data_IF_483204440503
#
_entry.id   IF_483204440503
#
_cell.length_a   1.000
_cell.length_b   1.000
_cell.length_c   1.000
_cell.angle_alpha   90.00
_cell.angle_beta   90.00
_cell.angle_gamma   90.00
#
_symmetry.space_group_name_H-M   'P 1'
#
loop_
_entity.id
_entity.type
_entity.pdbx_description
1 polymer ?
#
# COMPACT_ATOMS: atom_id res chain seq x y z
N UNK A 1 11.96 -33.30 4.13
CA UNK A 1 10.46 -34.14 4.55
C UNK A 1 10.64 -33.76 5.95
N UNK A 2 11.43 -34.95 6.46
CA UNK A 2 11.89 -34.87 8.28
C UNK A 2 11.69 -33.60 8.65
N UNK A 3 12.60 -32.78 8.61
CA UNK A 3 12.78 -31.54 9.29
C UNK A 3 11.58 -30.65 9.19
N UNK A 4 10.57 -30.60 7.97
CA UNK A 4 9.34 -29.98 8.03
C UNK A 4 8.48 -30.20 8.63
N UNK A 5 8.42 -32.17 9.08
CA UNK A 5 7.57 -32.48 9.72
C UNK A 5 8.24 -32.40 11.19
N UNK A 6 9.05 -32.27 11.78
CA UNK A 6 9.52 -32.34 13.09
C UNK A 6 9.62 -30.91 13.30
N UNK A 7 9.41 -29.86 12.70
CA UNK A 7 9.53 -28.62 12.62
C UNK A 7 7.86 -28.45 13.35
N UNK A 8 6.84 -28.74 12.64
CA UNK A 8 5.38 -28.37 12.70
C UNK A 8 5.08 -29.52 13.83
N UNK A 9 5.49 -30.35 13.93
CA UNK A 9 5.41 -30.98 15.44
C UNK A 9 5.53 -30.92 16.77
N UNK A 10 6.45 -29.34 16.63
CA UNK A 10 6.38 -28.40 18.31
C UNK A 10 7.29 -29.35 19.35
N UNK A 11 7.93 -30.58 18.04
CA UNK A 11 8.60 -31.87 19.24
C UNK A 11 9.48 -31.33 20.24
N UNK A 12 10.21 -30.24 20.08
CA UNK A 12 11.81 -29.21 20.90
C UNK A 12 10.83 -28.07 21.33
N UNK A 13 10.73 -28.28 22.87
CA UNK A 13 10.89 -26.53 23.62
C UNK A 13 11.05 -25.45 23.02
N UNK A 14 12.27 -25.52 22.10
CA UNK A 14 12.98 -24.19 21.92
C UNK A 14 12.54 -23.75 20.80
N UNK A 15 12.22 -24.61 20.00
CA UNK A 15 11.64 -24.44 18.91
C UNK A 15 9.97 -23.45 18.96
N UNK A 16 9.37 -24.14 20.10
CA UNK A 16 7.97 -24.17 20.01
C UNK A 16 8.11 -22.09 20.52
N UNK A 17 8.95 -22.07 21.57
CA UNK A 17 8.89 -21.26 22.20
C UNK A 17 9.60 -19.55 21.16
N UNK A 18 10.50 -19.91 20.24
CA UNK A 18 11.18 -19.23 19.13
C UNK A 18 9.44 -19.04 18.29
N UNK A 19 9.21 -19.75 17.70
CA UNK A 19 8.05 -19.65 16.85
C UNK A 19 6.88 -19.10 18.16
N UNK A 20 6.55 -19.35 18.54
CA UNK A 20 5.33 -18.37 19.57
C UNK A 20 5.53 -16.77 19.69
N UNK A 21 6.91 -16.97 20.08
CA UNK A 21 7.84 -15.34 20.31
C UNK A 21 7.82 -14.90 19.27
N UNK A 22 7.56 -15.08 17.97
CA UNK A 22 8.17 -14.13 16.61
C UNK A 22 6.67 -14.50 16.00
N UNK A 23 6.26 -15.24 16.30
CA UNK A 23 4.39 -15.39 15.41
C UNK A 23 3.55 -13.80 16.51
N UNK A 24 3.95 -13.69 18.06
CA UNK A 24 3.44 -12.77 18.73
C UNK A 24 4.02 -11.46 18.48
N UNK A 25 4.86 -11.42 18.52
CA UNK A 25 6.03 -10.59 18.21
C UNK A 25 5.61 -9.73 16.84
N UNK A 26 5.66 -10.67 15.64
CA UNK A 26 5.14 -9.93 14.53
C UNK A 26 3.88 -9.81 14.22
N UNK A 27 3.04 -10.38 14.76
CA UNK A 27 1.55 -10.00 14.72
C UNK A 27 0.87 -8.41 15.72
N UNK A 28 1.93 -8.64 16.70
CA UNK A 28 1.56 -7.34 17.22
C UNK A 28 2.45 -5.87 16.82
N UNK A 29 3.16 -6.46 16.27
CA UNK A 29 4.22 -5.53 15.22
C UNK A 29 3.48 -5.05 14.12
N UNK A 30 2.96 -6.27 13.29
CA UNK A 30 1.95 -5.58 12.52
C UNK A 30 0.57 -5.31 12.64
N UNK A 31 -0.07 -5.28 13.22
CA UNK A 31 -1.20 -4.34 13.55
C UNK A 31 -0.56 -2.90 14.23
N UNK A 32 -0.16 -3.06 15.46
CA UNK A 32 0.33 -1.64 15.40
C UNK A 32 1.12 -0.70 14.20
N UNK A 33 1.91 -1.21 13.41
CA UNK A 33 2.24 -0.64 12.25
C UNK A 33 1.39 -0.19 11.33
N UNK A 34 0.00 -1.23 11.24
CA UNK A 34 -0.79 -0.65 10.45
C UNK A 34 -1.48 0.79 10.57
N UNK A 35 -1.90 0.84 11.95
CA UNK A 35 -2.32 2.69 12.08
C UNK A 35 -0.81 3.71 11.71
N UNK A 36 0.46 2.73 12.30
CA UNK A 36 1.07 3.80 12.11
C UNK A 36 1.65 4.74 10.64
N UNK A 37 1.31 3.71 9.13
CA UNK A 37 1.51 3.48 8.69
C UNK A 37 0.52 4.95 7.96
N UNK A 38 -1.27 4.51 7.96
CA UNK A 38 -1.93 4.86 7.99
C UNK A 38 -1.68 6.38 8.57
N UNK A 39 -1.12 7.06 9.48
CA UNK A 39 -0.91 8.25 10.38
C UNK A 39 0.29 8.88 9.37
N UNK A 40 0.61 8.21 8.44
CA UNK A 40 2.21 8.84 7.41
C UNK A 40 3.23 8.52 9.04
N UNK A 41 3.47 7.94 9.90
CA UNK A 41 4.07 7.68 11.10
C UNK A 41 5.20 6.90 10.91
N UNK A 42 5.24 6.36 9.36
CA UNK A 42 6.39 5.10 9.11
C UNK A 42 7.65 5.39 10.13
N UNK A 43 8.27 6.52 9.11
CA UNK A 43 9.78 6.62 9.81
C UNK A 43 9.69 7.40 11.62
N UNK A 44 8.84 6.99 11.81
CA UNK A 44 8.97 7.18 13.66
C UNK A 44 9.50 5.58 14.22
N UNK A 45 8.80 4.61 13.64
CA UNK A 45 9.63 3.26 14.38
C UNK A 45 10.97 2.70 13.74
N UNK A 46 11.55 3.66 12.68
CA UNK A 46 12.56 3.37 12.61
C UNK A 46 13.75 4.61 13.69
N UNK A 47 13.21 5.63 14.16
CA UNK A 47 14.24 6.62 14.83
C UNK A 47 13.90 5.91 16.11
N UNK A 48 12.68 5.01 16.57
CA UNK A 48 12.20 4.50 17.99
C UNK A 48 13.47 3.42 17.91
N UNK A 49 13.81 2.64 16.72
CA UNK A 49 14.19 1.10 16.93
C UNK A 49 15.72 1.23 17.24
N UNK A 50 16.58 2.61 16.38
CA UNK A 50 18.01 2.99 16.71
C UNK A 50 18.11 3.69 18.30
N UNK A 51 16.78 4.37 18.33
CA UNK A 51 16.97 5.48 19.84
C UNK A 51 16.98 4.34 20.97
N UNK A 52 16.16 3.21 21.02
CA UNK A 52 16.26 2.49 22.31
C UNK A 52 17.80 1.65 22.58
N UNK A 53 18.65 2.18 21.55
CA UNK A 53 20.02 1.21 22.09
C UNK A 53 20.78 1.81 23.12
N UNK A 54 20.94 3.28 23.60
CA UNK A 54 21.15 3.80 24.47
C UNK A 54 20.62 3.51 25.55
N UNK A 55 19.44 2.89 25.62
CA UNK A 55 18.59 2.99 27.01
C UNK A 55 18.62 1.51 27.36
N UNK A 56 19.20 0.71 26.23
CA UNK A 56 19.61 -0.67 26.84
C UNK A 56 20.90 -0.56 27.25
N UNK A 57 21.90 0.21 26.76
CA UNK A 57 23.14 0.22 27.45
C UNK A 57 23.63 0.50 28.76
N UNK A 58 22.27 1.80 28.85
CA UNK A 58 22.02 2.48 29.94
C UNK A 58 21.82 1.81 31.45
N UNK A 59 20.92 0.71 30.99
CA UNK A 59 20.10 0.16 31.93
C UNK A 59 21.25 -1.14 32.25
N UNK A 60 22.01 -1.65 31.17
CA UNK A 60 22.75 -2.67 31.35
C UNK A 60 24.25 -2.15 32.37
N UNK A 61 24.47 -1.08 31.95
CA UNK A 61 25.47 -0.37 33.06
C UNK A 61 25.11 -0.54 34.60
N UNK A 62 23.86 0.22 34.50
CA UNK A 62 23.04 0.92 36.12
C UNK A 62 22.85 -1.07 36.68
N UNK A 63 22.50 -2.26 36.33
CA UNK A 63 22.28 -3.37 36.59
C UNK A 63 23.47 -3.97 36.61
N UNK A 64 24.54 -3.82 35.97
CA UNK A 64 25.76 -4.59 36.52
C UNK A 64 25.61 -6.33 35.54
N UNK A 65 24.18 -6.37 35.11
CA UNK A 65 23.48 -7.64 34.74
C UNK A 65 22.36 -7.85 33.57
N UNK A 66 22.49 -8.95 32.81
CA UNK A 66 21.28 -8.93 32.06
C UNK A 66 19.94 -9.21 32.54
N UNK A 67 19.68 -8.55 32.77
CA UNK A 67 18.03 -8.68 33.26
C UNK A 67 17.32 -7.78 32.52
N UNK A 68 16.57 -8.68 31.60
CA UNK A 68 15.99 -8.28 30.73
C UNK A 68 14.71 -7.32 30.51
N UNK A 69 13.89 -7.51 31.92
CA UNK A 69 12.98 -6.46 32.01
C UNK A 69 13.69 -5.45 32.13
N UNK A 70 14.65 -5.10 33.11
CA UNK A 70 15.09 -3.49 33.17
C UNK A 70 16.22 -3.03 32.16
N UNK A 71 16.25 -4.04 31.48
CA UNK A 71 16.78 -3.52 29.73
C UNK A 71 15.85 -2.79 29.21
N UNK A 72 14.54 -4.06 29.04
CA UNK A 72 12.98 -3.45 28.35
C UNK A 72 12.81 -2.05 28.91
N UNK A 73 12.71 -2.24 30.00
CA UNK A 73 12.57 -0.21 30.73
C UNK A 73 13.31 0.52 30.33
N UNK A 74 14.78 0.16 30.33
CA UNK A 74 15.50 1.61 30.04
C UNK A 74 15.29 1.66 28.41
N UNK A 75 15.03 0.76 27.28
CA UNK A 75 15.13 0.63 26.00
C UNK A 75 13.79 1.67 26.09
N UNK A 76 12.69 1.24 26.46
CA UNK A 76 11.15 1.92 26.63
C UNK A 76 10.99 3.86 27.06
N UNK A 77 11.95 3.85 27.80
CA UNK A 77 12.37 5.11 28.23
C UNK A 77 13.07 6.01 27.49
N UNK A 78 14.34 5.24 26.95
CA UNK A 78 14.71 5.93 26.05
C UNK A 78 14.29 6.35 24.26
N UNK A 79 13.53 5.03 24.33
CA UNK A 79 12.94 5.63 22.28
C UNK A 79 11.55 6.43 22.88
N UNK A 80 10.85 6.51 24.24
CA UNK A 80 9.83 7.52 24.93
C UNK A 80 10.34 8.97 24.82
N UNK A 81 11.64 8.90 25.53
CA UNK A 81 12.44 10.28 24.76
C UNK A 81 12.64 10.78 24.22
N UNK A 82 13.18 10.09 22.94
CA UNK A 82 13.69 10.26 21.30
C UNK A 82 12.55 10.90 20.84
N UNK A 83 11.19 10.25 21.31
CA UNK A 83 9.71 10.93 20.70
C UNK A 83 9.35 12.28 20.82
N UNK A 84 9.53 12.56 22.25
CA UNK A 84 9.37 13.84 22.95
C UNK A 84 10.22 14.77 21.94
N UNK A 85 11.66 14.35 22.16
CA UNK A 85 12.97 15.23 21.54
C UNK A 85 12.40 15.50 20.00
N UNK A 86 11.63 14.74 19.33
CA UNK A 86 11.38 14.66 17.69
C UNK A 86 10.33 15.71 17.38
N UNK A 87 9.48 15.44 18.80
CA UNK A 87 8.07 16.41 18.58
C UNK A 87 8.34 18.03 19.07
N UNK A 88 9.43 17.84 20.22
CA UNK A 88 10.18 19.14 20.37
C UNK A 88 10.62 19.80 19.45
N UNK A 89 11.37 19.17 19.16
CA UNK A 89 12.30 19.77 18.02
C UNK A 89 11.25 20.73 16.58
N UNK A 90 10.79 19.34 16.23
CA UNK A 90 9.78 19.66 15.13
C UNK A 90 8.31 21.08 16.17
N UNK A 91 8.48 21.05 16.74
CA UNK A 91 7.40 22.26 17.32
C UNK A 91 8.11 23.95 17.54
N UNK A 92 9.41 23.38 18.07
CA UNK A 92 10.49 24.64 17.99
C UNK A 92 11.32 25.30 17.21
N UNK A 93 11.84 24.47 16.25
CA UNK A 93 12.52 24.66 15.30
C UNK A 93 12.08 25.42 14.17
N UNK A 94 12.58 25.59 13.37
CA UNK A 94 12.62 25.48 11.56
C UNK A 94 12.24 23.94 11.05
N UNK A 95 12.51 23.19 11.55
CA UNK A 95 13.58 21.96 10.85
C UNK A 95 11.92 20.98 10.73
N UNK A 96 11.87 20.44 9.23
CA UNK A 96 10.91 19.66 9.18
C UNK A 96 11.21 18.23 10.02
N UNK A 97 9.91 18.02 10.20
CA UNK A 97 9.45 16.53 10.93
C UNK A 97 10.40 15.29 10.70
N UNK A 98 10.76 15.27 9.28
CA UNK A 98 11.48 14.74 8.88
C UNK A 98 13.04 14.53 9.28
N UNK A 99 13.65 15.43 9.35
CA UNK A 99 15.28 16.04 9.54
C UNK A 99 14.87 15.81 10.95
N UNK A 100 14.31 16.42 11.84
CA UNK A 100 13.93 16.17 13.43
C UNK A 100 14.41 14.99 13.88
N UNK A 101 13.42 14.08 13.21
CA UNK A 101 13.78 12.34 12.75
C UNK A 101 14.95 12.12 12.55
N UNK A 102 15.76 12.11 11.40
CA UNK A 102 17.32 11.61 10.98
C UNK A 102 18.22 13.18 12.29
N UNK A 103 17.98 13.71 12.84
CA UNK A 103 19.29 14.64 13.78
C UNK A 103 19.10 13.74 14.86
N UNK A 104 17.62 13.14 15.55
CA UNK A 104 17.84 12.55 16.87
C UNK A 104 17.94 11.19 16.97
N UNK A 105 17.42 10.10 15.53
CA UNK A 105 18.19 8.67 15.05
C UNK A 105 19.98 8.57 15.38
N UNK A 106 20.45 10.17 14.56
CA UNK A 106 21.85 9.50 14.49
C UNK A 106 22.96 10.05 16.12
N UNK A 107 22.23 11.25 16.70
CA UNK A 107 22.31 11.14 18.15
C UNK A 107 22.40 10.14 18.93
N UNK A 108 21.17 9.63 19.02
CA UNK A 108 21.25 8.52 20.16
C UNK A 108 21.81 7.32 19.72
N UNK A 109 21.12 7.00 18.27
CA UNK A 109 22.33 5.54 18.05
C UNK A 109 23.60 6.17 18.09
N UNK A 110 24.13 6.80 17.94
CA UNK A 110 25.93 7.25 18.27
C UNK A 110 25.66 7.27 19.66
N UNK A 111 25.26 7.67 20.54
CA UNK A 111 25.55 7.78 22.22
C UNK A 111 25.39 6.12 22.50
N UNK A 112 24.38 5.38 21.81
CA UNK A 112 24.32 4.46 22.34
C UNK A 112 25.43 3.20 21.47
N UNK A 113 25.94 3.56 20.41
CA UNK A 113 26.97 3.29 20.08
C UNK A 113 28.33 3.21 20.86
N UNK A 114 28.57 4.66 21.47
CA UNK A 114 29.63 4.72 22.45
C UNK A 114 29.61 4.16 23.79
N UNK A 115 27.96 3.79 24.11
CA UNK A 115 27.86 3.00 25.28
C UNK A 115 28.15 1.55 25.29
N UNK A 116 27.86 1.13 24.13
CA UNK A 116 28.44 -0.41 23.93
C UNK A 116 29.24 -1.04 23.87
N UNK A 117 30.40 0.15 22.85
CA UNK A 117 31.87 0.46 22.91
C UNK A 117 32.40 -0.07 24.24
N UNK A 118 32.12 1.22 25.01
CA UNK A 118 32.78 1.34 26.15
C UNK A 118 32.30 -0.17 26.75
N UNK A 119 31.11 -0.53 26.74
CA UNK A 119 30.54 -2.02 27.66
C UNK A 119 31.55 -3.15 27.57
N UNK A 120 31.47 -3.59 26.46
CA UNK A 120 32.45 -4.33 25.33
C UNK A 120 34.04 -4.07 25.99
N UNK A 121 34.44 -2.87 25.91
CA UNK A 121 35.96 -2.49 26.31
C UNK A 121 36.27 -3.07 27.99
N UNK A 122 35.00 -3.14 28.74
CA UNK A 122 35.03 -2.83 30.35
C UNK A 122 35.67 -4.11 30.96
N UNK A 123 35.90 -5.33 29.82
CA UNK A 123 36.09 -6.80 30.23
C UNK A 123 35.23 -7.43 31.33
N UNK A 124 33.87 -6.50 31.75
CA UNK A 124 32.67 -7.44 32.27
C UNK A 124 32.30 -8.72 31.42
N UNK A 125 32.40 -9.66 32.13
CA UNK A 125 32.28 -11.27 31.70
C UNK A 125 30.46 -11.36 31.55
N UNK A 126 29.99 -10.27 31.95
CA UNK A 126 28.15 -10.21 31.93
C UNK A 126 28.28 -9.53 30.33
N UNK A 127 28.73 -8.81 29.68
CA UNK A 127 28.45 -8.27 28.62
C UNK A 127 28.26 -9.58 27.85
N UNK A 128 28.94 -10.79 27.32
CA UNK A 128 28.85 -11.82 26.45
C UNK A 128 27.85 -12.07 25.94
N UNK A 129 27.31 -11.52 24.89
CA UNK A 129 26.04 -12.01 23.79
C UNK A 129 25.09 -10.81 23.96
N UNK A 130 25.96 -9.70 24.51
CA UNK A 130 24.63 -8.20 24.71
C UNK A 130 24.65 -7.95 22.91
N UNK A 131 25.15 -8.44 22.27
CA UNK A 131 25.55 -7.81 20.60
C UNK A 131 24.35 -8.66 19.71
N UNK A 132 24.28 -10.04 20.21
CA UNK A 132 23.18 -10.95 20.13
C UNK A 132 21.44 -10.51 20.66
N UNK A 133 21.53 -9.87 21.48
CA UNK A 133 20.43 -9.37 21.90
C UNK A 133 19.99 -7.92 21.50
N UNK A 134 21.27 -7.18 21.20
CA UNK A 134 20.01 -5.99 20.30
C UNK A 134 20.42 -6.20 18.75
N UNK A 135 21.18 -7.03 18.30
CA UNK A 135 21.09 -6.79 16.76
C UNK A 135 19.91 -8.41 16.25
N UNK A 136 19.29 -8.88 17.61
CA UNK A 136 18.05 -10.35 17.08
C UNK A 136 18.72 -11.19 17.20
N UNK A 137 18.35 -11.94 18.06
CA UNK A 137 18.55 -13.74 18.09
C UNK A 137 17.72 -14.34 18.21
N UNK A 138 16.75 -14.72 17.51
CA UNK A 138 15.42 -15.35 18.29
C UNK A 138 15.86 -17.02 19.12
N UNK A 139 16.78 -17.42 18.46
CA UNK A 139 17.56 -18.66 19.07
C UNK A 139 18.00 -18.73 20.37
N UNK A 140 17.98 -17.38 20.94
CA UNK A 140 18.45 -17.68 22.32
C UNK A 140 17.25 -17.26 23.31
N UNK A 141 16.38 -17.08 22.94
CA UNK A 141 14.51 -16.83 23.48
C UNK A 141 14.81 -18.02 24.54
N UNK A 142 14.37 -17.72 25.71
CA UNK A 142 14.05 -18.52 26.83
C UNK A 142 12.72 -18.77 27.51
N UNK A 143 12.34 -19.95 28.16
CA UNK A 143 11.07 -19.80 27.91
C UNK A 143 10.19 -18.45 29.25
N UNK A 144 11.20 -17.88 29.79
CA UNK A 144 11.01 -16.64 30.62
C UNK A 144 10.72 -15.81 30.00
N UNK A 145 11.60 -15.46 28.75
CA UNK A 145 11.44 -14.44 28.11
C UNK A 145 9.89 -14.50 27.08
N UNK A 146 9.48 -15.49 26.74
CA UNK A 146 8.38 -15.86 26.09
C UNK A 146 7.21 -15.31 27.35
N UNK A 147 6.97 -15.55 28.24
CA UNK A 147 6.04 -14.78 29.39
C UNK A 147 5.89 -13.61 29.26
N UNK A 148 6.74 -12.79 28.96
CA UNK A 148 7.43 -11.73 29.48
C UNK A 148 6.93 -10.82 27.88
N UNK A 149 7.06 -11.41 26.94
CA UNK A 149 6.50 -11.31 25.43
C UNK A 149 5.22 -11.49 25.22
N UNK A 150 4.99 -12.70 25.46
CA UNK A 150 3.14 -12.80 25.68
C UNK A 150 2.75 -12.05 26.18
N UNK A 151 3.09 -11.23 27.36
CA UNK A 151 2.13 -10.42 28.21
C UNK A 151 2.13 -9.36 27.62
N UNK A 152 3.30 -8.79 27.25
CA UNK A 152 3.29 -7.38 26.26
C UNK A 152 2.83 -7.54 24.88
N UNK A 153 2.92 -8.77 24.08
CA UNK A 153 2.00 -9.01 22.73
C UNK A 153 0.47 -8.52 22.94
N UNK A 154 0.14 -9.49 24.29
CA UNK A 154 -1.56 -9.57 24.40
C UNK A 154 -2.06 -7.56 25.24
N UNK A 155 -0.92 -7.53 25.40
CA UNK A 155 -1.21 -5.78 25.97
C UNK A 155 -1.38 -5.05 24.72
N UNK A 156 -0.78 -5.16 23.65
CA UNK A 156 -0.40 -4.23 22.20
C UNK A 156 -1.24 -4.87 21.81
N UNK A 157 -2.07 -6.07 21.27
CA UNK A 157 -2.80 -6.45 20.79
C UNK A 157 -4.73 -6.11 21.10
N UNK A 158 -4.51 -6.07 22.80
CA UNK A 158 -5.79 -5.79 23.45
C UNK A 158 -5.85 -4.80 23.72
N UNK A 159 -4.91 -3.46 23.58
CA UNK A 159 -4.77 -2.00 23.63
C UNK A 159 -5.29 -1.60 22.05
N UNK A 160 -4.66 -2.23 21.12
CA UNK A 160 -5.11 -1.77 19.66
C UNK A 160 -6.23 -2.67 19.15
N UNK A 161 -6.89 -3.28 20.00
CA UNK A 161 -8.29 -4.03 19.78
C UNK A 161 -9.41 -3.15 20.33
N UNK A 162 -9.68 -2.77 21.52
CA UNK A 162 -10.13 -2.01 22.63
C UNK A 162 -10.45 -0.48 21.74
N UNK A 163 -9.32 0.30 21.68
CA UNK A 163 -9.08 1.04 20.75
C UNK A 163 -9.19 1.49 19.40
N UNK A 164 -9.27 0.44 18.65
CA UNK A 164 -9.12 0.34 17.21
C UNK A 164 -10.19 1.17 16.26
N UNK A 165 -11.25 1.68 16.93
CA UNK A 165 -12.56 2.58 16.50
C UNK A 165 -11.74 4.27 16.31
N UNK A 166 -11.36 4.08 18.02
CA UNK A 166 -10.75 5.34 17.70
C UNK A 166 -9.57 6.15 17.49
N UNK A 167 -8.33 4.71 17.23
CA UNK A 167 -7.48 5.24 16.07
C UNK A 167 -7.92 4.97 14.91
N UNK A 168 -8.71 4.61 14.35
CA UNK A 168 -8.78 4.60 13.33
C UNK A 168 -9.72 5.84 12.76
N UNK A 169 -10.17 6.66 13.74
CA UNK A 169 -11.03 7.73 13.50
C UNK A 169 -9.69 8.73 13.18
N UNK A 170 -8.65 8.89 14.31
CA UNK A 170 -7.42 9.65 14.30
C UNK A 170 -6.65 9.67 13.30
N UNK A 171 -6.65 8.29 12.88
CA UNK A 171 -5.57 8.13 11.20
C UNK A 171 -6.57 8.77 10.04
N UNK A 172 -7.56 9.02 9.89
CA UNK A 172 -8.58 9.70 8.65
C UNK A 172 -8.62 10.69 9.19
N UNK A 173 -9.26 11.23 10.26
CA UNK A 173 -9.38 12.35 10.10
C UNK A 173 -9.83 13.47 11.66
N UNK A 174 -8.40 13.93 11.68
CA UNK A 174 -8.36 14.41 13.32
C UNK A 174 -9.28 15.48 13.59
N UNK A 175 -9.41 16.17 13.30
CA UNK A 175 -10.52 17.42 13.06
C UNK A 175 -12.16 16.77 13.01
N UNK A 176 -12.55 15.83 12.90
CA UNK A 176 -13.52 15.43 12.85
C UNK A 176 -13.79 14.04 14.14
N UNK A 177 -12.66 13.71 14.84
CA UNK A 177 -12.42 13.07 16.06
C UNK A 177 -12.46 13.78 17.19
N UNK A 178 -12.06 15.00 16.74
CA UNK A 178 -12.45 16.35 17.90
C UNK A 178 -13.46 16.53 18.33
N UNK A 179 -14.34 16.94 16.95
CA UNK A 179 -15.67 17.07 16.65
C UNK A 179 -16.47 16.01 17.68
N UNK A 180 -16.28 15.07 17.57
CA UNK A 180 -17.02 14.29 17.82
C UNK A 180 -16.70 13.67 19.61
N UNK A 181 -15.88 14.88 20.10
CA UNK A 181 -15.42 14.61 21.57
C UNK A 181 -14.09 13.64 22.16
N UNK A 182 -13.85 12.70 21.05
CA UNK A 182 -12.55 12.26 20.95
C UNK A 182 -11.40 12.83 22.09
N UNK A 183 -10.51 12.47 22.78
CA UNK A 183 -9.27 12.86 23.32
C UNK A 183 -8.25 12.54 22.55
N UNK A 184 -8.30 13.30 21.23
CA UNK A 184 -7.24 13.22 20.25
C UNK A 184 -6.06 13.28 20.78
N UNK A 185 -5.43 14.21 21.21
CA UNK A 185 -3.41 14.21 22.12
C UNK A 185 -3.26 13.23 23.14
N UNK A 186 -4.67 12.25 23.34
CA UNK A 186 -4.33 11.11 24.42
C UNK A 186 -4.38 10.03 24.03
N UNK A 187 -5.13 9.78 22.78
CA UNK A 187 -5.02 8.79 21.58
C UNK A 187 -3.87 8.71 20.80
N UNK A 188 -3.36 9.94 20.46
CA UNK A 188 -2.18 9.87 19.53
C UNK A 188 -0.84 9.60 20.57
N UNK A 189 -1.09 10.09 22.01
CA UNK A 189 0.44 9.91 22.92
C UNK A 189 0.38 8.52 23.25
N UNK A 190 -1.33 7.62 23.02
CA UNK A 190 -1.69 6.14 23.41
C UNK A 190 -0.85 5.46 22.09
N UNK A 191 -1.27 5.33 20.90
CA UNK A 191 -0.67 4.84 19.83
C UNK A 191 0.98 5.26 19.77
N UNK A 192 1.51 6.40 20.27
CA UNK A 192 2.63 6.30 19.64
C UNK A 192 3.50 5.54 21.08
N UNK A 193 2.93 5.37 22.21
CA UNK A 193 3.69 4.27 22.96
C UNK A 193 3.42 3.07 22.63
N UNK A 194 2.26 2.64 22.68
CA UNK A 194 2.25 1.12 21.78
C UNK A 194 3.20 0.75 21.10
N UNK A 195 3.81 1.88 20.34
CA UNK A 195 4.41 1.88 19.01
C UNK A 195 6.16 1.72 19.33
N UNK A 196 6.50 2.37 20.33
CA UNK A 196 7.63 1.91 21.43
C UNK A 196 7.50 0.68 21.89
N UNK A 197 6.69 0.56 22.68
CA UNK A 197 6.34 -1.09 22.78
C UNK A 197 6.54 -2.05 22.12
N UNK A 198 5.71 -1.90 21.08
CA UNK A 198 5.97 -2.80 20.19
C UNK A 198 7.07 -3.00 19.71
N UNK A 199 8.27 -2.02 19.23
CA UNK A 199 9.37 -1.95 18.91
C UNK A 199 10.53 -2.56 19.88
N UNK A 200 10.71 -2.27 21.23
CA UNK A 200 10.69 -2.45 22.42
C UNK A 200 10.92 -3.99 22.62
N UNK A 201 9.71 -4.46 22.33
CA UNK A 201 9.33 -6.24 22.50
C UNK A 201 10.01 -6.96 21.08
N UNK A 202 10.29 -6.27 20.19
CA UNK A 202 10.34 -7.00 19.24
C UNK A 202 12.06 -7.28 18.83
N UNK A 203 12.94 -5.68 19.40
CA UNK A 203 14.26 -6.07 19.40
C UNK A 203 15.12 -7.34 19.60
N UNK A 204 14.82 -7.78 20.71
CA UNK A 204 15.36 -9.37 20.81
C UNK A 204 15.05 -10.38 19.59
N UNK A 205 14.07 -10.60 19.49
CA UNK A 205 13.68 -11.51 18.18
C UNK A 205 14.26 -11.08 16.98
N UNK A 206 14.65 -10.15 16.62
CA UNK A 206 14.01 -9.70 14.72
C UNK A 206 15.59 -8.45 14.98
N UNK A 207 16.19 -7.40 16.08
CA UNK A 207 17.08 -7.01 15.90
C UNK A 207 16.96 -5.29 15.69
N UNK A 208 17.35 -4.31 16.25
CA UNK A 208 17.19 -3.06 16.18
C UNK A 208 16.85 -2.54 14.71
N UNK A 209 17.85 -3.22 13.81
CA UNK A 209 17.61 -2.47 12.50
C UNK A 209 16.11 -3.20 11.56
N UNK A 210 15.83 -4.65 12.01
CA UNK A 210 15.07 -5.00 11.48
C UNK A 210 13.42 -4.94 11.54
N UNK A 211 13.69 -4.61 13.26
CA UNK A 211 12.02 -3.94 13.79
C UNK A 211 11.30 -3.14 12.74
N UNK A 212 12.03 -2.20 12.53
CA UNK A 212 11.14 -1.17 11.66
C UNK A 212 10.34 -1.61 10.11
N UNK A 213 11.10 -2.40 9.67
CA UNK A 213 10.90 -2.97 8.22
C UNK A 213 9.48 -4.00 9.24
N UNK A 214 9.88 -4.68 10.20
CA UNK A 214 8.34 -5.75 10.63
C UNK A 214 7.22 -4.81 10.77
N UNK A 215 7.53 -3.57 11.61
CA UNK A 215 6.28 -2.44 11.70
C UNK A 215 5.81 -2.16 10.30
N UNK A 216 6.44 -1.79 9.77
CA UNK A 216 6.00 -0.97 8.48
C UNK A 216 5.83 -1.99 7.26
N UNK A 217 6.71 -2.75 6.75
CA UNK A 217 6.62 -3.54 5.25
C UNK A 217 5.08 -4.39 5.35
N UNK A 218 4.84 -4.94 6.47
CA UNK A 218 3.19 -5.94 6.23
C UNK A 218 2.38 -4.92 6.29
N UNK A 219 2.32 -3.82 7.29
CA UNK A 219 1.29 -3.35 6.92
C UNK A 219 0.91 -2.31 5.26
N UNK A 220 2.38 -1.80 4.68
CA UNK A 220 2.30 -1.02 3.04
C UNK A 220 2.13 -2.28 2.29
N UNK A 221 2.34 -3.74 2.43
CA UNK A 221 1.90 -4.74 1.53
C UNK A 221 0.34 -4.93 1.45
N UNK A 222 -0.39 -4.73 2.71
CA UNK A 222 -2.00 -5.29 3.29
C UNK A 222 -2.85 -4.01 2.40
N UNK A 223 -2.27 -2.57 2.24
CA UNK A 223 -2.76 -1.52 1.26
C UNK A 223 -2.88 -1.76 0.45
N UNK A 224 -2.69 -2.74 -0.15
CA UNK A 224 -2.81 -2.85 -1.46
C UNK A 224 -3.97 -4.39 -1.92
N UNK A 225 -4.09 -4.19 -0.97
CA UNK A 225 -5.15 -6.04 -0.79
C UNK A 225 -6.54 -5.02 -0.87
N UNK A 226 -6.57 -4.22 0.16
CA UNK A 226 -8.14 -3.83 0.36
C UNK A 226 -8.30 -2.47 0.58
N UNK A 227 -9.28 -1.40 0.74
CA UNK A 227 -9.43 -0.12 1.08
C UNK A 227 -10.09 -0.31 2.28
N UNK A 228 -10.20 -1.26 3.10
CA UNK A 228 -10.98 -1.60 4.36
C UNK A 228 -10.44 -1.54 5.09
N UNK A 229 -10.11 -0.95 6.70
CA UNK A 229 -9.00 -0.51 7.54
C UNK A 229 -9.22 -2.04 8.02
N UNK A 230 -10.33 -2.83 9.10
CA UNK A 230 -10.25 -4.17 9.46
C UNK A 230 -9.73 -5.35 8.61
N UNK A 231 -10.07 -5.40 7.52
CA UNK A 231 -9.40 -6.18 6.62
C UNK A 231 -8.09 -5.84 6.57
N UNK A 232 -7.95 -4.53 6.24
CA UNK A 232 -6.07 -4.14 6.26
C UNK A 232 -5.72 -4.33 7.35
N UNK A 233 -6.02 -4.13 8.72
CA UNK A 233 -4.92 -4.81 9.52
C UNK A 233 -4.99 -6.48 10.00
N UNK A 234 -6.13 -7.06 9.46
CA UNK A 234 -5.97 -8.68 9.69
C UNK A 234 -4.74 -9.07 8.52
N UNK A 235 -4.80 -8.75 7.13
CA UNK A 235 -3.91 -9.52 6.36
C UNK A 235 -2.46 -8.71 6.82
N UNK A 236 -2.59 -7.19 7.13
CA UNK A 236 -1.19 -7.06 8.03
C UNK A 236 -0.68 -8.14 8.96
N UNK A 237 -1.02 -8.55 9.71
CA UNK A 237 -1.19 -9.65 10.78
C UNK A 237 -0.70 -10.66 10.61
N UNK A 238 -1.77 -10.92 9.47
CA UNK A 238 -1.23 -12.59 8.38
C UNK A 238 -0.13 -12.63 7.65
N UNK A 239 0.50 -11.08 7.11
CA UNK A 239 1.65 -10.86 6.50
C UNK A 239 2.75 -11.52 7.37
N UNK A 240 2.93 -10.72 8.49
CA UNK A 240 3.51 -10.69 9.53
C UNK A 240 3.41 -12.01 9.86
N UNK A 241 2.48 -12.58 10.86
CA UNK A 241 2.73 -14.05 11.19
C UNK A 241 3.12 -15.28 10.04
N UNK A 242 3.32 -14.91 8.88
CA UNK A 242 3.47 -15.84 7.68
C UNK A 242 5.15 -15.36 7.83
N UNK A 243 5.48 -14.16 7.87
CA UNK A 243 6.95 -14.03 7.62
C UNK A 243 7.05 -14.29 9.23
N UNK A 244 6.93 -14.12 10.56
CA UNK A 244 7.61 -15.00 11.49
C UNK A 244 7.84 -16.07 11.46
N UNK A 245 6.71 -16.74 11.01
CA UNK A 245 7.04 -18.39 10.86
C UNK A 245 7.68 -19.17 10.02
N UNK A 246 7.83 -18.33 9.06
CA UNK A 246 9.19 -18.61 7.42
C UNK A 246 10.11 -18.58 8.06
N UNK A 247 10.88 -17.08 8.20
CA UNK A 247 11.84 -16.89 9.03
C UNK A 247 12.08 -17.48 10.22
N UNK A 248 11.54 -18.14 11.32
CA UNK A 248 11.51 -19.17 12.08
C UNK A 248 12.11 -20.53 11.54
N UNK A 249 11.44 -21.08 10.13
CA UNK A 249 11.49 -22.25 9.73
C UNK A 249 13.32 -22.28 9.36
N UNK A 250 12.81 -21.24 8.59
CA UNK A 250 14.96 -20.95 7.87
C UNK A 250 15.79 -21.17 8.75
N UNK A 251 15.38 -20.90 9.71
CA UNK A 251 16.31 -20.59 11.02
C UNK A 251 16.90 -22.03 11.96
N UNK A 252 15.47 -22.44 11.94
CA UNK A 252 15.38 -23.81 12.21
C UNK A 252 16.73 -24.62 11.31
N UNK A 253 16.19 -24.81 9.95
CA UNK A 253 16.85 -25.56 9.12
C UNK A 253 18.49 -25.33 8.69
N UNK A 254 18.47 -24.08 8.79
CA UNK A 254 19.88 -23.48 8.75
C UNK A 254 20.44 -22.79 10.00
N UNK A 255 20.67 -23.47 10.76
CA UNK A 255 21.04 -22.80 12.25
C UNK A 255 22.12 -21.91 11.99
N UNK A 256 23.16 -21.49 11.18
CA UNK A 256 23.97 -20.30 10.78
C UNK A 256 23.41 -19.39 10.15
N UNK A 257 21.90 -19.26 9.76
CA UNK A 257 20.72 -17.99 9.31
C UNK A 257 19.91 -17.69 10.70
N UNK A 258 20.53 -16.06 10.79
CA UNK A 258 19.25 -15.44 12.26
C UNK A 258 17.85 -15.17 11.29
N UNK A 259 17.06 -15.09 12.80
CA UNK A 259 15.38 -15.56 12.00
C UNK A 259 15.07 -13.87 11.96
N UNK A 260 15.49 -12.92 12.23
CA UNK A 260 15.24 -11.48 12.05
C UNK A 260 15.77 -11.28 10.71
N UNK A 261 16.87 -11.49 9.81
CA UNK A 261 16.92 -11.01 8.46
C UNK A 261 15.97 -11.93 7.42
N UNK A 262 15.89 -12.62 8.14
CA UNK A 262 14.92 -13.88 7.11
C UNK A 262 13.26 -13.59 7.37
N UNK A 263 13.08 -13.21 8.40
CA UNK A 263 11.40 -12.40 8.86
C UNK A 263 11.32 -11.39 7.38
N UNK A 264 12.37 -10.37 7.57
CA UNK A 264 12.31 -8.88 6.85
C UNK A 264 12.51 -9.41 5.19
N UNK A 265 13.73 -10.40 4.71
CA UNK A 265 13.40 -10.28 3.40
C UNK A 265 12.06 -11.02 2.77
N UNK A 266 11.92 -12.30 3.68
CA UNK A 266 10.18 -12.97 3.17
C UNK A 266 8.82 -11.98 3.43
N UNK A 267 9.01 -11.08 4.32
CA UNK A 267 8.09 -9.79 4.30
C UNK A 267 8.07 -8.85 3.32
N UNK A 268 9.27 -8.28 2.84
CA UNK A 268 9.90 -7.80 1.82
C UNK A 268 9.15 -8.57 0.30
N UNK A 269 9.70 -9.22 0.44
CA UNK A 269 9.29 -10.45 -0.94
C UNK A 269 7.24 -10.61 -1.21
N UNK A 270 7.15 -10.44 0.35
CA UNK A 270 5.74 -10.20 -0.15
C UNK A 270 5.06 -8.90 -0.48
N UNK A 271 5.48 -7.86 0.40
CA UNK A 271 4.99 -6.37 -0.02
C UNK A 271 5.67 -6.48 -2.00
N UNK A 272 6.43 -6.80 -2.30
CA UNK A 272 7.17 -6.34 -3.20
C UNK A 272 6.07 -7.20 -4.79
N UNK A 273 5.56 -8.52 -3.90
CA UNK A 273 4.45 -9.62 -4.78
C UNK A 273 3.07 -8.65 -5.05
N UNK A 274 3.05 -8.08 -3.56
CA UNK A 274 1.68 -6.98 -3.28
C UNK A 274 1.73 -5.92 -4.13
N UNK A 275 2.88 -5.49 -4.53
CA UNK A 275 3.05 -4.07 -5.30
C UNK A 275 2.80 -4.27 -7.15
N UNK A 276 3.21 -5.54 -7.21
CA UNK A 276 2.85 -5.64 -8.67
C UNK A 276 1.70 -6.04 -9.13
N UNK A 277 1.28 -7.11 -8.06
CA UNK A 277 0.33 -8.26 -8.05
C UNK A 277 -1.13 -7.67 -8.07
N UNK A 278 -1.18 -6.73 -6.95
CA UNK A 278 -2.40 -6.74 -6.18
C UNK A 278 -3.76 -6.28 -7.42
N UNK A 279 -4.76 -7.13 -7.24
CA UNK A 279 -5.95 -6.77 -8.54
C UNK A 279 -6.26 -5.16 -9.00
N UNK A 280 -6.18 -4.24 -7.64
CA UNK A 280 -6.65 -2.86 -8.01
C UNK A 280 -5.98 -1.50 -7.99
N UNK A 281 -4.98 -1.96 -7.64
CA UNK A 281 -3.58 -0.73 -6.62
C UNK A 281 -2.28 -1.70 -7.57
N UNK A 282 -1.79 -2.39 -8.00
CA UNK A 282 -1.16 -3.38 -8.29
C UNK A 282 -0.61 -2.61 -9.61
N UNK A 283 0.82 -2.67 -10.22
CA UNK A 283 1.43 -1.84 -11.35
C UNK A 283 0.64 -2.57 -12.38
N UNK A 284 1.26 -3.84 -12.54
CA UNK A 284 0.35 -4.90 -13.76
C UNK A 284 -0.93 -4.81 -13.62
N UNK A 285 -1.86 -5.05 -13.54
CA UNK A 285 -3.41 -4.73 -13.13
C UNK A 285 -3.61 -3.58 -13.75
N UNK A 286 -2.94 -2.62 -13.34
CA UNK A 286 -3.52 -1.36 -13.48
C UNK A 286 -3.03 -1.39 -15.23
N UNK A 287 -1.68 -1.48 -15.69
CA UNK A 287 -1.04 -1.43 -17.12
C UNK A 287 -1.77 -2.18 -17.53
N UNK A 288 -2.36 -3.46 -17.45
CA UNK A 288 -3.43 -4.38 -18.46
C UNK A 288 -4.83 -3.46 -18.76
N UNK A 289 -5.00 -2.94 -17.85
CA UNK A 289 -6.48 -1.85 -17.93
C UNK A 289 -6.22 -0.77 -18.51
N UNK A 290 -5.19 -0.21 -18.83
CA UNK A 290 -4.96 1.11 -19.25
C UNK A 290 -5.06 0.50 -20.43
N UNK A 291 -3.56 -0.99 -20.62
CA UNK A 291 -3.78 -0.77 -21.97
C UNK A 291 -5.09 -1.61 -23.11
N UNK A 292 -5.97 -2.01 -22.13
CA UNK A 292 -6.89 -2.62 -22.69
C UNK A 292 -8.07 -1.44 -23.27
N UNK A 293 -8.01 -0.27 -22.26
CA UNK A 293 -9.00 1.12 -22.46
C UNK A 293 -8.51 1.45 -23.61
N UNK A 294 -7.30 1.73 -23.93
CA UNK A 294 -6.38 2.17 -25.32
C UNK A 294 -6.94 1.75 -26.33
N UNK A 295 -7.05 0.33 -25.79
CA UNK A 295 -7.65 -0.30 -27.11
C UNK A 295 -8.57 -0.33 -27.59
N UNK A 296 -9.87 -0.27 -26.62
CA UNK A 296 -11.22 0.08 -26.81
C UNK A 296 -11.38 1.38 -27.13
N UNK A 297 -10.64 2.23 -26.69
CA UNK A 297 -10.69 4.13 -27.18
C UNK A 297 -10.27 3.72 -29.07
N UNK A 298 -9.27 3.02 -29.29
CA UNK A 298 -8.58 3.53 -30.44
C UNK A 298 -9.90 2.71 -31.61
N UNK A 299 -10.21 2.08 -31.04
CA UNK A 299 -11.58 0.87 -32.03
C UNK A 299 -12.59 2.12 -32.01
N UNK A 300 -13.42 2.28 -30.76
CA UNK A 300 -13.97 3.31 -30.86
C UNK A 300 -14.05 4.76 -31.41
N UNK A 301 -13.01 4.58 -31.35
CA UNK A 301 -12.82 5.94 -32.54
C UNK A 301 -12.40 6.37 -33.61
N UNK A 302 -12.01 5.06 -33.71
CA UNK A 302 -12.07 4.41 -35.68
C UNK A 302 -13.40 4.28 -36.04
N UNK A 303 -14.48 3.47 -35.24
CA UNK A 303 -15.51 3.56 -35.91
C UNK A 303 -16.10 4.87 -35.97
N UNK A 304 -16.19 6.05 -34.91
CA UNK A 304 -16.20 7.08 -35.23
C UNK A 304 -16.46 7.81 -36.33
N UNK A 305 -14.83 7.92 -36.61
CA UNK A 305 -14.36 8.23 -37.98
C UNK A 305 -15.11 8.02 -39.29
N UNK A 306 -15.86 6.74 -39.20
CA UNK A 306 -16.41 5.98 -40.41
C UNK A 306 -17.42 6.96 -40.11
N UNK A 307 -18.07 6.89 -38.88
CA UNK A 307 -19.28 7.13 -39.22
C UNK A 307 -19.66 8.88 -39.51
N UNK A 308 -18.95 9.69 -38.79
CA UNK A 308 -18.68 11.10 -39.12
C UNK A 308 -18.24 11.36 -40.64
N UNK A 309 -17.80 9.94 -41.11
CA UNK A 309 -17.47 10.51 -43.45
C UNK A 309 -18.90 10.06 -43.75
N UNK A 310 -19.47 8.99 -43.01
CA UNK A 310 -20.67 8.71 -43.77
C UNK A 310 -21.80 10.00 -43.37
N UNK A 311 -21.82 10.38 -42.04
CA UNK A 311 -22.52 11.81 -42.46
C UNK A 311 -22.38 12.88 -42.78
N UNK A 312 -21.09 13.41 -43.02
CA UNK A 312 -20.62 14.46 -44.13
C UNK A 312 -20.71 14.39 -45.43
N UNK A 313 -20.50 12.80 -45.88
CA UNK A 313 -21.02 12.79 -47.57
C UNK A 313 -22.30 11.81 -47.48
N UNK A 314 -22.97 12.02 -47.08
CA UNK A 314 -24.45 10.99 -46.64
C UNK A 314 -24.52 9.45 -47.59
N UNK A 315 -23.35 9.07 -46.85
CA UNK A 315 -23.24 7.80 -47.75
C UNK A 315 -22.60 6.79 -46.55
N UNK A 316 -23.28 5.97 -46.03
CA UNK A 316 -22.66 5.35 -44.77
C UNK A 316 -21.95 4.02 -45.27
N UNK A 317 -22.55 3.05 -46.14
CA UNK A 317 -21.84 2.05 -46.77
C UNK A 317 -20.47 1.86 -47.59
N UNK A 318 -20.31 3.24 -47.78
CA UNK A 318 -18.70 3.66 -48.28
C UNK A 318 -17.56 3.09 -47.96
N UNK A 319 -16.93 2.47 -49.28
CA UNK A 319 -15.61 2.20 -48.46
C UNK A 319 -14.77 3.08 -48.44
N UNK A 320 -13.68 3.19 -47.69
CA UNK A 320 -12.60 4.22 -47.23
C UNK A 320 -11.57 3.89 -47.32
N UNK A 321 -10.91 4.60 -47.60
CA UNK A 321 -9.26 4.40 -47.60
C UNK A 321 -8.77 4.76 -46.34
N UNK A 322 -7.24 4.42 -46.24
CA UNK A 322 -6.68 4.57 -44.89
C UNK A 322 -6.15 5.73 -44.81
N UNK A 323 -5.67 6.45 -46.20
CA UNK A 323 -5.25 8.26 -45.93
C UNK A 323 -6.55 9.16 -45.54
N UNK A 324 -7.81 8.94 -46.20
CA UNK A 324 -9.08 9.31 -45.75
C UNK A 324 -9.45 9.17 -44.72
N UNK A 325 -9.42 8.39 -44.00
CA UNK A 325 -9.44 8.50 -42.41
C UNK A 325 -8.20 8.90 -41.64
N UNK A 326 -7.28 8.65 -42.05
CA UNK A 326 -6.08 9.52 -41.53
C UNK A 326 -6.31 10.92 -41.73
N UNK A 327 -6.91 11.78 -42.65
CA UNK A 327 -7.17 12.89 -43.22
C UNK A 327 -8.29 13.38 -42.17
N UNK A 328 -9.16 12.91 -41.72
CA UNK A 328 -10.25 13.17 -40.49
C UNK A 328 -9.69 13.42 -39.39
N UNK A 329 -8.62 12.88 -39.15
CA UNK A 329 -7.87 13.11 -37.44
C UNK A 329 -6.81 12.81 -37.40
N UNK A 330 -5.58 13.25 -36.95
CA UNK A 330 -4.44 13.10 -36.41
C UNK A 330 -3.99 12.25 -35.83
N UNK A 331 -4.14 11.14 -36.55
CA UNK A 331 -3.85 9.89 -35.72
C UNK A 331 -3.05 9.25 -36.49
N UNK A 332 -1.74 8.59 -35.44
CA UNK A 332 -1.02 7.31 -35.74
C UNK A 332 -1.21 5.88 -36.47
N UNK A 333 -0.47 6.32 -37.99
CA UNK A 333 -1.13 5.32 -39.02
C UNK A 333 -1.12 4.02 -38.97
N UNK A 334 0.39 3.62 -37.69
CA UNK A 334 0.73 2.51 -37.41
C UNK A 334 -0.80 2.12 -36.44
N UNK A 335 -0.95 2.72 -35.44
CA UNK A 335 -2.34 2.70 -34.68
C UNK A 335 -3.62 2.11 -35.33
N UNK A 336 -3.94 2.98 -36.36
CA UNK A 336 -5.06 2.89 -37.14
C UNK A 336 -5.17 1.87 -37.82
N UNK A 337 -3.94 1.04 -38.70
CA UNK A 337 -4.01 -0.10 -39.38
C UNK A 337 -4.20 -1.63 -38.46
N UNK A 338 -3.55 -1.47 -37.28
CA UNK A 338 -3.96 -2.20 -35.82
C UNK A 338 -5.15 -2.35 -35.77
N UNK A 339 -5.78 -1.37 -35.34
CA UNK A 339 -7.42 -1.00 -35.31
C UNK A 339 -8.35 -1.71 -35.98
N UNK A 340 -8.10 -1.19 -37.27
CA UNK A 340 -8.65 -2.02 -38.34
C UNK A 340 -8.86 -2.98 -38.60
N UNK A 341 -7.19 -3.80 -38.71
CA UNK A 341 -7.23 -5.02 -38.44
C UNK A 341 -8.22 -5.76 -37.59
N UNK A 342 -8.44 -5.17 -36.70
CA UNK A 342 -8.53 -6.14 -35.00
C UNK A 342 -10.39 -6.17 -35.38
N UNK A 343 -10.58 -4.61 -35.81
CA UNK A 343 -11.81 -4.56 -36.28
C UNK A 343 -12.73 -5.32 -37.15
N UNK A 344 -11.96 -5.63 -38.29
CA UNK A 344 -12.47 -7.08 -39.24
C UNK A 344 -12.78 -8.42 -38.77
N UNK A 345 -11.37 -8.34 -38.17
CA UNK A 345 -11.63 -9.95 -37.19
C UNK A 345 -12.84 -9.77 -35.90
N UNK A 346 -13.43 -8.78 -35.68
CA UNK A 346 -14.18 -8.71 -34.82
C UNK A 346 -15.83 -8.72 -35.95
N UNK A 347 -15.83 -8.68 -37.08
CA UNK A 347 -16.87 -8.19 -37.85
C UNK A 347 -17.46 -7.10 -38.00
N UNK A 348 -16.69 -6.26 -37.36
CA UNK A 348 -17.07 -4.53 -37.61
C UNK A 348 -16.80 -3.79 -38.85
N UNK A 349 -16.16 -4.27 -39.51
CA UNK A 349 -15.55 -3.89 -40.56
C UNK A 349 -15.03 -4.70 -41.57
N UNK A 350 -16.04 -4.87 -42.83
CA UNK A 350 -15.76 -5.45 -44.21
C UNK A 350 -14.48 -5.27 -44.85
N UNK A 351 -13.50 -5.54 -45.15
CA UNK A 351 -12.22 -5.27 -45.86
C UNK A 351 -12.10 -5.62 -47.83
N UNK A 352 -11.65 -4.77 -48.45
CA UNK A 352 -11.61 -5.13 -49.84
C UNK A 352 -11.28 -4.16 -50.60
N UNK A 353 -9.76 -4.66 -51.69
CA UNK A 353 -8.69 -3.89 -52.18
C UNK A 353 -8.26 -2.59 -51.53
N UNK A 354 -7.95 -2.96 -50.08
CA UNK A 354 -7.14 -1.84 -49.39
C UNK A 354 -8.01 -1.26 -48.76
N UNK A 355 -9.20 -0.45 -49.14
CA UNK A 355 -10.22 -0.26 -48.17
C UNK A 355 -11.26 -1.08 -47.32
N UNK A 356 -12.05 -0.10 -46.66
CA UNK A 356 -12.92 -0.84 -45.33
C UNK A 356 -14.36 0.10 -45.59
N UNK A 357 -15.26 -0.75 -45.35
CA UNK A 357 -16.83 -0.38 -44.95
C UNK A 357 -17.01 -0.51 -43.64
N UNK A 358 -18.11 -0.24 -43.02
CA UNK A 358 -19.07 -0.61 -42.02
C UNK A 358 -19.61 -1.89 -41.90
N UNK A 359 -19.79 -2.58 -41.34
CA UNK A 359 -20.94 -3.73 -41.49
C UNK A 359 -21.90 -3.42 -40.73
N UNK A 360 -23.06 -4.07 -41.14
CA UNK A 360 -24.45 -3.41 -40.43
C UNK A 360 -24.37 -3.52 -38.45
N UNK A 361 -23.15 -4.48 -37.98
CA UNK A 361 -22.97 -4.60 -36.54
C UNK A 361 -22.36 -3.26 -36.23
N UNK A 362 -20.88 -2.90 -37.61
CA UNK A 362 -20.26 -1.93 -36.78
C UNK A 362 -21.07 -0.90 -36.75
N UNK A 363 -21.88 -0.37 -37.70
CA UNK A 363 -22.99 0.49 -38.02
C UNK A 363 -23.79 1.13 -36.91
N UNK A 364 -24.01 -0.06 -36.18
CA UNK A 364 -24.85 -0.03 -34.75
C UNK A 364 -24.23 0.49 -33.91
N UNK A 365 -22.48 0.08 -34.10
CA UNK A 365 -21.83 0.42 -32.57
C UNK A 365 -21.32 1.65 -32.83
N UNK A 366 -20.89 2.06 -34.19
CA UNK A 366 -20.54 3.74 -34.61
C UNK A 366 -21.24 4.33 -33.99
N UNK A 367 -22.44 4.11 -34.28
CA UNK A 367 -24.15 4.95 -33.51
C UNK A 367 -23.93 5.77 -32.66
N UNK A 368 -24.16 4.21 -31.41
CA UNK A 368 -24.00 4.21 -30.06
C UNK A 368 -22.86 5.12 -29.89
N UNK A 369 -21.72 5.30 -30.14
CA UNK A 369 -20.45 5.41 -29.49
C UNK A 369 -20.70 6.87 -29.74
N UNK A 370 -21.30 7.57 -31.08
CA UNK A 370 -21.53 8.78 -31.57
C UNK A 370 -22.58 9.10 -30.45
N UNK A 371 -23.80 8.78 -30.71
CA UNK A 371 -24.65 8.96 -29.35
C UNK A 371 -24.35 9.33 -28.13
N UNK A 372 -23.46 8.07 -27.55
CA UNK A 372 -23.18 8.77 -26.01
C UNK A 372 -22.59 9.83 -26.07
N UNK A 373 -21.29 9.82 -27.25
CA UNK A 373 -20.66 11.68 -27.44
C UNK A 373 -21.67 12.96 -27.14
N UNK A 374 -22.60 12.76 -27.87
CA UNK A 374 -23.59 13.85 -28.22
C UNK A 374 -24.38 13.82 -26.76
N UNK A 375 -24.51 13.01 -26.36
CA UNK A 375 -25.25 12.79 -24.91
C UNK A 375 -24.47 13.68 -23.65
N UNK A 376 -23.15 13.33 -24.00
CA UNK A 376 -22.43 13.75 -22.69
C UNK A 376 -22.62 15.66 -23.10
N UNK A 377 -21.96 15.38 -24.10
CA UNK A 377 -21.86 17.01 -24.74
C UNK A 377 -23.19 18.00 -24.34
N UNK A 378 -24.33 17.19 -24.08
CA UNK A 378 -25.50 17.77 -23.89
C UNK A 378 -25.53 18.45 -22.24
N UNK A 379 -25.18 16.80 -21.45
CA UNK A 379 -24.79 16.87 -20.21
C UNK A 379 -23.51 17.70 -19.55
N UNK A 380 -22.65 18.19 -20.51
CA UNK A 380 -21.56 19.02 -19.89
C UNK A 380 -21.91 20.26 -19.97
N UNK A 381 -22.95 21.00 -20.92
CA UNK A 381 -23.07 22.36 -21.43
C UNK A 381 -23.98 22.26 -20.65
N UNK A 382 -25.12 21.19 -20.12
CA UNK A 382 -26.47 21.08 -19.50
C UNK A 382 -26.33 22.00 -17.96
N UNK A 383 -25.82 21.25 -17.75
CA UNK A 383 -25.17 20.59 -16.03
C UNK A 383 -24.30 21.34 -15.15
N UNK A 384 -22.90 21.03 -16.60
CA UNK A 384 -21.47 21.62 -15.57
C UNK A 384 -21.44 23.04 -16.62
N UNK A 385 -22.00 23.63 -16.85
CA UNK A 385 -21.83 25.27 -17.47
C UNK A 385 -20.94 25.23 -18.29
N UNK A 386 -20.14 24.30 -18.75
CA UNK A 386 -18.61 24.25 -19.85
C UNK A 386 -19.43 24.86 -21.02
N UNK A 387 -18.75 25.37 -21.91
CA UNK A 387 -19.37 26.13 -22.85
C UNK A 387 -19.33 25.33 -24.06
N UNK A 388 -19.72 25.00 -24.94
CA UNK A 388 -20.34 24.16 -26.19
C UNK A 388 -18.93 24.08 -26.97
N UNK A 389 -17.94 24.89 -27.27
CA UNK A 389 -16.92 24.88 -27.85
C UNK A 389 -15.71 24.17 -27.19
N UNK A 390 -15.77 23.74 -25.93
CA UNK A 390 -14.52 23.27 -25.37
C UNK A 390 -14.70 22.22 -24.93
N UNK A 391 -16.48 21.10 -24.98
CA UNK A 391 -17.03 20.57 -24.35
C UNK A 391 -16.42 18.84 -24.92
N UNK A 392 -15.76 18.96 -26.04
CA UNK A 392 -15.36 17.80 -26.90
C UNK A 392 -14.23 16.76 -26.77
N UNK A 393 -13.05 17.69 -25.96
CA UNK A 393 -12.26 16.96 -25.03
C UNK A 393 -12.77 16.40 -23.94
N UNK A 394 -13.44 16.63 -23.47
CA UNK A 394 -14.14 16.27 -21.76
C UNK A 394 -15.13 15.02 -22.37
N UNK A 395 -16.12 15.20 -23.08
CA UNK A 395 -17.20 13.92 -23.65
C UNK A 395 -15.81 12.88 -24.25
N UNK A 396 -15.00 13.22 -25.14
CA UNK A 396 -14.01 11.83 -26.13
C UNK A 396 -13.69 11.25 -24.46
N UNK A 397 -13.43 11.83 -23.31
CA UNK A 397 -12.48 11.02 -22.26
C UNK A 397 -13.60 10.32 -21.48
N UNK A 398 -14.34 10.38 -21.48
CA UNK A 398 -16.07 9.45 -20.97
C UNK A 398 -16.62 8.66 -21.54
N UNK A 399 -16.90 9.19 -22.98
CA UNK A 399 -17.58 8.12 -23.86
C UNK A 399 -17.38 6.78 -23.64
N UNK A 400 -16.30 6.11 -24.05
CA UNK A 400 -15.91 4.85 -23.93
C UNK A 400 -15.73 4.07 -22.73
N UNK A 401 -16.19 4.86 -21.63
CA UNK A 401 -16.22 4.33 -20.17
C UNK A 401 -17.42 3.98 -19.61
N UNK A 402 -18.35 4.30 -20.44
CA UNK A 402 -20.06 3.90 -20.16
C UNK A 402 -20.70 2.71 -19.78
N UNK A 403 -21.60 2.19 -18.87
CA UNK A 403 -22.09 0.91 -19.30
C UNK A 403 -23.18 1.03 -19.34
N UNK A 404 -24.00 0.13 -20.40
CA UNK A 404 -25.18 0.63 -20.64
C UNK A 404 -26.40 1.17 -19.60
N UNK A 405 -26.45 0.70 -18.34
CA UNK A 405 -26.89 1.41 -17.26
C UNK A 405 -27.32 3.02 -17.23
N UNK A 406 -25.80 3.40 -17.39
CA UNK A 406 -25.33 4.61 -17.39
C UNK A 406 -25.69 5.66 -18.04
N UNK A 407 -25.82 4.74 -19.01
CA UNK A 407 -25.84 5.34 -21.13
C UNK A 407 -27.70 5.76 -20.42
N UNK A 408 -28.51 4.82 -19.97
CA UNK A 408 -29.99 4.80 -19.63
C UNK A 408 -30.33 5.86 -19.00
N UNK A 409 -29.49 5.84 -17.65
CA UNK A 409 -29.52 7.00 -16.57
C UNK A 409 -29.42 8.49 -17.07
N UNK A 410 -28.42 8.13 -17.76
CA UNK A 410 -27.94 9.87 -18.55
C UNK A 410 -29.27 10.25 -19.90
N UNK A 411 -29.50 9.40 -20.50
CA UNK A 411 -30.67 9.48 -21.48
C UNK A 411 -32.05 10.12 -20.16
N UNK A 412 -32.53 9.46 -19.57
CA UNK A 412 -33.16 9.38 -18.42
C UNK A 412 -33.21 11.34 -17.78
N UNK A 413 -32.02 11.47 -17.55
CA UNK A 413 -31.90 12.81 -16.81
C UNK A 413 -31.96 13.88 -17.98
N UNK A 414 -31.33 13.72 -19.31
CA UNK A 414 -31.86 14.77 -20.42
C UNK A 414 -33.00 14.74 -21.20
N UNK A 415 -33.79 13.98 -20.28
CA UNK A 415 -35.52 13.76 -21.14
C UNK A 415 -35.45 13.59 -22.17
N UNK A 416 -34.59 12.40 -22.93
CA UNK A 416 -34.47 11.68 -24.40
C UNK A 416 -34.65 13.05 -25.55
N UNK A 417 -33.17 13.77 -25.36
CA UNK A 417 -32.97 14.78 -27.06
C UNK A 417 -32.97 14.05 -27.87
N UNK A 418 -33.90 14.29 -28.67
CA UNK A 418 -33.17 14.42 -30.33
C UNK A 418 -31.79 15.22 -30.93
N UNK A 419 -31.73 16.13 -30.41
CA UNK A 419 -30.15 17.13 -30.85
C UNK A 419 -29.16 17.12 -29.88
N UNK A 420 -28.08 17.38 -30.37
CA UNK A 420 -26.85 17.82 -29.16
C UNK A 420 -26.79 19.09 -28.96
N UNK A 421 -26.04 19.92 -28.14
CA UNK A 421 -25.69 21.16 -28.02
C UNK A 421 -25.48 21.65 -29.58
N UNK A 422 -24.99 21.20 -30.46
CA UNK A 422 -24.76 21.97 -31.99
C UNK A 422 -25.74 21.76 -32.88
N UNK A 423 -27.05 21.34 -32.79
CA UNK A 423 -28.29 21.13 -33.28
C UNK A 423 -28.02 20.56 -34.22
N UNK A 424 -27.47 19.21 -34.08
CA UNK A 424 -27.00 18.15 -34.74
C UNK A 424 -27.79 16.65 -34.28
N UNK A 425 -28.07 16.12 -34.80
CA UNK A 425 -29.30 15.11 -34.75
C UNK A 425 -28.80 13.99 -33.58
N UNK A 426 -29.25 13.40 -32.60
CA UNK A 426 -28.58 12.10 -31.55
C UNK A 426 -29.31 10.87 -32.37
N UNK A 427 -28.33 10.18 -32.99
CA UNK A 427 -28.73 8.53 -33.67
C UNK A 427 -29.58 7.58 -32.48
N UNK A 428 -30.36 7.11 -33.08
CA UNK A 428 -31.71 6.61 -32.49
C UNK A 428 -31.12 5.25 -31.87
#
# INVERSE_FOLDING_TARGET
>A
MQNLIDFISFSDPNVRYVVLGNVLLAASAAMVGAFILLQKKALVGDAVSHAVLPGVCAAFLFSGSKNTALMLIGAFVSGWLALITIDYIAAKSKIKKDAAIGLVLSVFFGTGMVMMTYIQQSGNAAQSGLDHFIFGNAATLVGADLVVFSILAAVLLLAVGVFFKAFALVAFDKPYAEALGYPVRRLDLLLTSLTVLAVVTGITAVGVVLMAAMLVTPAAAARYWTDNIRRMVGIAVAFGVFAGLSGAYISYVAPAMPTGPWMVVVSSAIAFFSFFFAPRKGIVPRMYMQRKNQRVIVEENTLKMFYHLGERNSHFDGMRSLDELASTREVNKALLKTALRRLVAKGLLASRDGQWALTDAGHQKAMRVVRLHRLWELYLTKYMDIASDHVHDDAETIEHILTPELERELEHQLGYPDKDPHDTEIPK
#
